data_IF_824610034756
#
_entry.id   IF_824610034756
#
_cell.length_a   1.000
_cell.length_b   1.000
_cell.length_c   1.000
_cell.angle_alpha   90.00
_cell.angle_beta   90.00
_cell.angle_gamma   90.00
#
_symmetry.space_group_name_H-M   'P 1'
#
loop_
_entity.id
_entity.type
_entity.pdbx_description
1 polymer ?
#
# COMPACT_ATOMS: atom_id res chain seq x y z
N UNK A 1 -1.82 -11.18 -21.22
CA UNK A 1 -0.50 -10.94 -20.71
C UNK A 1 -0.62 -9.24 -20.18
N UNK A 2 -1.12 -9.31 -18.13
CA UNK A 2 -1.28 -8.40 -17.80
C UNK A 2 -0.41 -7.80 -16.90
N UNK A 3 0.49 -6.62 -17.19
CA UNK A 3 1.40 -5.51 -16.69
C UNK A 3 0.48 -4.94 -15.41
N UNK A 4 0.99 -5.26 -14.01
CA UNK A 4 0.32 -4.68 -12.84
C UNK A 4 1.91 -4.29 -12.21
N UNK A 5 1.25 -3.09 -11.34
CA UNK A 5 1.94 -2.04 -10.48
C UNK A 5 1.07 -2.12 -9.05
N UNK A 6 1.98 -2.37 -8.10
CA UNK A 6 1.36 -2.36 -6.06
C UNK A 6 1.45 -1.25 -5.66
N UNK A 7 0.47 -0.51 -5.25
CA UNK A 7 0.89 0.48 -4.43
C UNK A 7 0.40 0.95 -3.11
N UNK A 8 1.83 0.70 -2.12
CA UNK A 8 1.70 0.21 -0.66
C UNK A 8 1.61 1.95 0.20
N UNK A 9 1.18 1.15 1.35
CA UNK A 9 1.09 2.58 2.51
C UNK A 9 2.42 3.03 3.10
N UNK A 10 3.02 3.99 2.56
CA UNK A 10 4.51 4.96 3.36
C UNK A 10 4.15 4.39 4.81
N UNK A 11 3.40 4.53 5.42
CA UNK A 11 3.39 4.75 6.99
C UNK A 11 3.25 2.77 7.39
N UNK A 12 2.83 1.74 6.19
CA UNK A 12 2.50 0.76 6.91
C UNK A 12 3.98 -0.14 6.46
N UNK A 13 4.31 0.34 5.56
CA UNK A 13 5.72 -0.31 5.16
C UNK A 13 7.17 0.48 5.99
N UNK A 14 7.22 1.57 6.02
CA UNK A 14 8.36 2.51 6.57
C UNK A 14 8.51 2.41 7.74
N UNK A 15 7.16 2.76 8.39
CA UNK A 15 7.07 2.72 9.90
C UNK A 15 7.03 1.34 10.63
N UNK A 16 6.31 0.06 10.24
CA UNK A 16 6.04 -1.17 10.65
C UNK A 16 6.87 -2.01 9.81
N UNK A 17 7.43 -1.69 8.89
CA UNK A 17 8.39 -2.86 8.35
C UNK A 17 7.80 -3.65 7.64
N UNK A 18 6.98 -3.42 7.24
CA UNK A 18 6.08 -4.22 6.00
C UNK A 18 6.45 -4.49 5.03
N UNK A 19 6.37 -5.81 4.89
CA UNK A 19 7.32 -6.39 3.61
C UNK A 19 6.51 -6.78 2.43
N UNK A 20 5.63 -6.35 2.18
CA UNK A 20 4.01 -6.67 1.43
C UNK A 20 4.18 -8.16 1.06
N UNK A 21 4.82 -9.13 1.85
CA UNK A 21 4.39 -10.51 1.53
C UNK A 21 3.27 -10.77 1.50
N UNK A 22 2.68 -10.57 2.36
CA UNK A 22 1.16 -10.85 1.97
C UNK A 22 0.29 -10.67 0.81
N UNK A 23 0.88 -9.43 0.34
CA UNK A 23 0.46 -8.37 -1.33
C UNK A 23 1.00 -9.67 -2.44
N UNK A 24 1.96 -9.60 -2.18
CA UNK A 24 2.81 -10.71 -3.03
C UNK A 24 2.47 -12.03 -3.22
N UNK A 25 1.82 -12.58 -2.43
CA UNK A 25 1.49 -13.77 -1.65
C UNK A 25 -0.08 -14.26 -2.60
N UNK A 26 -0.86 -13.35 -2.48
CA UNK A 26 -1.94 -12.85 -3.20
C UNK A 26 -1.95 -12.95 -4.42
N UNK A 27 -0.60 -12.09 -5.05
CA UNK A 27 -0.30 -12.01 -6.68
C UNK A 27 -0.30 -13.30 -6.98
N UNK A 28 0.71 -13.99 -6.22
CA UNK A 28 1.25 -15.15 -6.61
C UNK A 28 -0.39 -16.52 -6.90
N UNK A 29 -0.97 -16.32 -5.79
CA UNK A 29 -1.72 -17.75 -5.49
C UNK A 29 -2.85 -16.68 -6.66
N UNK A 30 -3.53 -15.94 -7.70
CA UNK A 30 -4.55 -15.31 -7.61
C UNK A 30 -5.53 -14.99 -6.89
N UNK A 31 -5.47 -14.62 -5.77
CA UNK A 31 -6.92 -14.75 -4.84
C UNK A 31 -6.80 -12.72 -4.45
N UNK A 32 -7.72 -12.81 -4.08
CA UNK A 32 -8.76 -11.19 -3.11
C UNK A 32 -8.57 -10.28 -4.92
N UNK A 33 -8.12 -9.27 -4.84
CA UNK A 33 -8.27 -8.28 -6.32
C UNK A 33 -7.33 -8.59 -7.48
N UNK A 34 -6.78 -9.77 -6.93
CA UNK A 34 -6.26 -10.86 -8.19
C UNK A 34 -6.39 -12.13 -8.89
N UNK A 35 -8.04 -11.96 -8.30
CA UNK A 35 -9.17 -13.23 -8.91
C UNK A 35 -9.75 -13.04 -9.94
N UNK A 36 -9.67 -12.20 -10.42
CA UNK A 36 -10.16 -11.00 -11.67
C UNK A 36 -8.88 -11.74 -13.61
N UNK A 37 -8.03 -12.24 -12.80
CA UNK A 37 -6.87 -11.96 -13.78
C UNK A 37 -6.74 -13.51 -13.87
N UNK A 38 -7.01 -14.09 -15.54
CA UNK A 38 -7.01 -15.11 -15.57
C UNK A 38 -5.70 -16.42 -15.61
N UNK A 39 -5.85 -17.40 -14.97
CA UNK A 39 -5.26 -18.39 -14.52
C UNK A 39 -4.16 -18.73 -15.52
N UNK A 40 -4.53 -19.10 -16.58
CA UNK A 40 -3.28 -19.32 -18.23
C UNK A 40 -2.89 -18.25 -18.34
N UNK A 41 -3.26 -16.81 -18.06
CA UNK A 41 -2.50 -16.10 -18.20
C UNK A 41 -0.99 -15.47 -17.50
N UNK A 42 0.08 -15.55 -18.32
CA UNK A 42 0.90 -14.25 -17.15
C UNK A 42 0.73 -12.79 -16.47
N UNK A 43 1.15 -12.63 -15.84
CA UNK A 43 1.05 -11.76 -14.81
C UNK A 43 2.39 -10.76 -14.31
N UNK A 44 2.52 -9.67 -14.86
CA UNK A 44 3.73 -9.39 -14.69
C UNK A 44 3.56 -8.20 -13.53
N UNK A 45 4.10 -8.02 -12.32
CA UNK A 45 4.72 -7.40 -11.47
C UNK A 45 5.79 -6.47 -12.03
N UNK A 46 5.45 -5.40 -12.32
CA UNK A 46 6.08 -4.24 -13.18
C UNK A 46 6.62 -3.48 -11.76
N UNK A 47 6.06 -3.25 -10.62
CA UNK A 47 6.83 -2.45 -9.58
C UNK A 47 6.10 -2.48 -8.62
N UNK A 48 6.59 -2.36 -7.41
CA UNK A 48 5.41 -1.80 -6.05
C UNK A 48 6.21 -0.34 -5.40
N UNK A 49 5.64 0.78 -5.49
CA UNK A 49 5.47 1.82 -5.09
C UNK A 49 5.35 2.13 -3.90
N UNK A 50 5.22 3.11 -3.42
CA UNK A 50 4.59 3.45 -1.77
C UNK A 50 3.97 4.77 -2.09
N UNK A 51 2.86 5.14 -1.72
CA UNK A 51 2.21 6.01 -1.18
C UNK A 51 2.96 7.24 -0.64
N UNK A 52 2.27 8.73 -0.77
CA UNK A 52 4.08 9.88 -0.43
C UNK A 52 3.43 9.70 1.42
N UNK A 53 2.81 9.13 1.90
CA UNK A 53 2.94 9.26 3.58
C UNK A 53 1.98 10.22 3.80
N UNK A 54 1.32 9.94 4.64
CA UNK A 54 0.20 10.88 5.71
C UNK A 54 0.72 11.38 7.07
N UNK A 55 0.38 12.61 7.36
CA UNK A 55 -0.52 13.75 6.38
C UNK A 55 -0.48 14.26 5.14
N UNK A 56 -0.97 14.23 3.91
CA UNK A 56 -0.32 14.91 3.06
C UNK A 56 -0.99 15.87 2.12
N UNK A 57 -0.87 17.53 2.61
CA UNK A 57 -1.98 18.22 1.92
C UNK A 57 -1.24 18.57 0.63
N UNK A 58 -0.22 18.37 0.25
CA UNK A 58 0.52 17.93 -1.19
C UNK A 58 0.64 16.38 -1.77
N UNK A 59 -0.45 15.38 -1.45
CA UNK A 59 -0.19 14.03 -1.17
C UNK A 59 -0.64 14.00 -2.78
N UNK A 60 -1.45 14.29 -3.23
CA UNK A 60 -1.91 14.11 -4.62
C UNK A 60 -0.85 14.18 -5.85
N UNK A 61 -0.45 15.12 -6.00
CA UNK A 61 0.61 15.31 -6.60
C UNK A 61 1.73 14.50 -6.41
N UNK A 62 2.45 14.19 -5.48
CA UNK A 62 3.50 13.27 -4.72
C UNK A 62 3.17 12.07 -5.76
N UNK A 63 2.25 11.58 -5.25
CA UNK A 63 1.56 10.16 -5.75
C UNK A 63 1.65 10.22 -7.04
N UNK A 64 0.86 11.11 -8.21
CA UNK A 64 0.68 11.18 -9.72
C UNK A 64 2.16 10.87 -10.21
N UNK A 65 2.88 11.96 -9.68
CA UNK A 65 4.32 12.12 -10.32
C UNK A 65 5.18 10.52 -9.88
N UNK A 66 4.44 9.52 -8.56
CA UNK A 66 5.63 8.39 -8.68
C UNK A 66 4.28 7.05 -9.45
N UNK A 67 3.56 7.16 -9.89
CA UNK A 67 2.39 6.78 -10.59
C UNK A 67 3.03 6.68 -12.32
N UNK A 68 3.11 8.31 -12.60
CA UNK A 68 3.75 8.37 -13.96
C UNK A 68 5.15 7.40 -14.26
N UNK A 69 5.72 7.53 -13.31
CA UNK A 69 7.24 6.52 -13.19
C UNK A 69 6.61 4.98 -13.50
N UNK A 70 5.80 4.28 -12.96
CA UNK A 70 5.48 3.07 -13.46
C UNK A 70 4.68 3.12 -14.45
N UNK A 71 3.97 3.99 -15.06
CA UNK A 71 3.06 3.89 -16.30
C UNK A 71 3.84 3.59 -17.32
N UNK A 72 5.51 4.94 -17.33
CA UNK A 72 6.07 4.77 -18.35
C UNK A 72 7.14 3.48 -18.83
N UNK A 73 6.78 2.14 -17.81
CA UNK A 73 6.95 0.92 -17.69
C UNK A 73 5.40 0.06 -18.51
N UNK A 74 4.60 0.84 -19.15
CA UNK A 74 3.09 0.39 -19.59
C UNK A 74 2.68 -0.51 -18.38
N UNK A 75 2.43 0.07 -17.53
CA UNK A 75 1.35 -0.96 -16.85
C UNK A 75 -0.02 -0.70 -16.79
N UNK A 76 -0.88 -1.72 -17.46
CA UNK A 76 -2.22 -1.87 -17.27
C UNK A 76 -3.20 -1.79 -16.12
N UNK A 77 -2.61 -1.86 -14.83
CA UNK A 77 -3.14 -1.39 -13.78
C UNK A 77 -2.49 -1.19 -12.62
N UNK A 78 -2.82 -0.81 -11.57
CA UNK A 78 -2.57 -0.14 -10.48
C UNK A 78 -3.05 -1.46 -8.89
N UNK A 79 -2.97 -2.05 -8.30
CA UNK A 79 -3.07 -2.45 -7.03
C UNK A 79 -3.19 -1.82 -5.81
N UNK A 80 -3.61 -1.37 -5.08
CA UNK A 80 -3.88 -0.13 -3.90
C UNK A 80 -3.84 -1.37 -3.15
N UNK A 81 -2.94 -1.77 -2.30
CA UNK A 81 -2.77 -2.74 -1.09
C UNK A 81 -3.85 -2.73 0.11
N UNK A 82 -4.37 -3.87 0.60
CA UNK A 82 -5.14 -3.96 1.46
C UNK A 82 -5.34 -2.90 3.17
N UNK A 83 -3.58 -2.43 3.33
CA UNK A 83 -3.61 -1.55 4.46
C UNK A 83 -4.52 0.15 3.99
N UNK A 84 -4.41 0.20 2.81
CA UNK A 84 -4.62 1.62 2.14
C UNK A 84 -6.45 1.11 1.52
N UNK A 85 -6.68 0.06 1.59
CA UNK A 85 -8.46 -0.20 1.86
C UNK A 85 -8.97 -0.05 2.87
N UNK A 86 -8.16 -0.31 3.77
CA UNK A 86 -8.28 -0.41 5.66
C UNK A 86 -8.14 0.97 5.69
N UNK A 87 -7.21 1.28 5.90
CA UNK A 87 -6.64 2.53 6.87
C UNK A 87 -6.87 3.77 6.06
N UNK A 88 -6.52 4.25 5.07
CA UNK A 88 -6.10 5.04 4.06
C UNK A 88 -7.69 5.95 3.90
N UNK A 89 -7.35 7.46 4.53
CA UNK A 89 -9.56 7.85 4.25
C UNK A 89 -8.90 9.00 3.30
N UNK A 90 -8.06 8.62 2.33
CA UNK A 90 -7.59 9.63 1.28
C UNK A 90 -7.87 8.67 -0.22
N UNK A 91 -8.28 7.38 -0.01
CA UNK A 91 -8.42 6.16 -1.26
C UNK A 91 -8.86 6.60 -2.37
N UNK A 92 -10.10 7.01 -1.87
CA UNK A 92 -11.35 7.17 -3.24
C UNK A 92 -10.81 8.36 -3.78
N UNK A 93 -10.48 8.88 -3.40
CA UNK A 93 -9.15 10.61 -3.96
C UNK A 93 -8.47 10.13 -4.84
N UNK A 94 -7.59 9.58 -4.15
CA UNK A 94 -6.16 9.17 -5.20
C UNK A 94 -6.45 7.78 -6.25
N UNK A 95 -7.73 7.46 -6.03
CA UNK A 95 -8.12 6.75 -7.14
C UNK A 95 -8.67 7.27 -8.28
N UNK A 96 -9.52 8.57 -7.75
CA UNK A 96 -10.45 9.42 -8.67
C UNK A 96 -9.31 10.15 -9.56
N UNK A 97 -8.13 10.57 -8.85
CA UNK A 97 -6.73 11.15 -9.53
C UNK A 97 -6.22 11.00 -10.46
N UNK A 98 -5.78 9.41 -10.06
CA UNK A 98 -4.90 8.30 -10.52
C UNK A 98 -5.58 7.92 -12.16
N UNK A 99 -6.88 7.82 -12.40
CA UNK A 99 -7.88 7.49 -13.14
C UNK A 99 -8.26 8.56 -14.19
N UNK A 100 -8.40 9.37 -13.73
CA UNK A 100 -8.25 11.00 -14.28
C UNK A 100 -6.92 11.30 -14.90
N UNK A 101 -6.09 11.14 -14.24
CA UNK A 101 -4.64 11.58 -15.46
C UNK A 101 -4.16 10.60 -16.06
N UNK A 102 -4.30 9.30 -15.64
CA UNK A 102 -4.01 8.43 -16.60
C UNK A 102 -4.78 7.09 -16.82
N UNK A 103 -5.85 7.40 -18.05
CA UNK A 103 -7.00 6.86 -18.03
C UNK A 103 -6.96 5.56 -19.02
N UNK A 104 -5.67 5.11 -19.10
CA UNK A 104 -5.67 3.84 -19.73
C UNK A 104 -4.57 3.17 -18.87
N UNK A 105 -4.94 3.22 -17.56
CA UNK A 105 -4.20 2.57 -16.42
C UNK A 105 -5.36 2.22 -15.61
N UNK A 106 -5.85 0.58 -15.31
CA UNK A 106 -6.94 0.45 -14.37
C UNK A 106 -6.46 0.26 -12.87
N UNK A 107 -7.18 1.55 -11.87
CA UNK A 107 -6.88 1.32 -10.46
C UNK A 107 -7.93 0.02 -10.12
N UNK A 108 -7.20 -0.88 -9.07
CA UNK A 108 -7.90 -1.67 -8.15
C UNK A 108 -7.92 -1.61 -7.19
N UNK A 109 -8.67 -1.19 -6.08
CA UNK A 109 -8.45 -1.25 -4.75
C UNK A 109 -8.74 -2.54 -3.84
N UNK A 110 -7.66 -2.65 -3.85
CA UNK A 110 -7.31 -4.13 -2.51
C UNK A 110 -6.24 -4.95 -3.24
N UNK A 111 -6.34 -5.89 -2.65
CA UNK A 111 -4.99 -7.19 -2.81
C UNK A 111 -5.09 -8.30 -2.03
N UNK A 112 -4.59 -8.44 -0.81
CA UNK A 112 -4.90 -10.35 -0.73
C UNK A 112 -6.80 -9.93 -0.26
N UNK A 113 -6.86 -11.77 0.14
CA UNK A 113 -8.39 -11.80 0.67
C UNK A 113 -8.47 -11.48 1.77
N UNK A 114 -9.67 -11.37 2.39
CA UNK A 114 -10.80 -10.65 3.73
C UNK A 114 -10.76 -11.78 4.58
N UNK A 115 -9.99 -11.65 5.48
CA UNK A 115 -10.38 -12.71 6.42
C UNK A 115 -10.84 -12.17 7.34
N UNK A 116 -10.92 -10.94 7.76
CA UNK A 116 -11.03 -10.14 8.86
C UNK A 116 -12.12 -8.90 8.04
N UNK A 117 -12.79 -8.40 9.28
CA UNK A 117 -13.35 -7.00 8.80
C UNK A 117 -12.70 -6.07 8.75
N UNK A 118 -12.72 -4.88 8.19
CA UNK A 118 -11.87 -3.37 8.33
C UNK A 118 -11.58 -2.84 9.52
N UNK A 119 -12.44 -3.16 10.38
CA UNK A 119 -12.85 -2.88 11.84
C UNK A 119 -11.84 -3.32 12.51
N UNK A 120 -11.50 -4.62 12.34
CA UNK A 120 -11.04 -5.82 13.15
C UNK A 120 -9.19 -5.76 12.95
N UNK A 121 -9.61 -5.45 11.47
CA UNK A 121 -7.87 -5.11 10.89
C UNK A 121 -7.59 -3.87 11.64
N UNK A 122 -8.19 -3.15 11.38
CA UNK A 122 -7.90 -1.39 12.46
C UNK A 122 -7.40 -1.52 13.83
N UNK A 123 -8.19 -2.31 14.28
CA UNK A 123 -8.10 -2.65 16.20
C UNK A 123 -6.93 -3.50 15.92
N UNK A 124 -6.35 -4.52 15.39
CA UNK A 124 -5.30 -5.25 15.23
C UNK A 124 -3.98 -4.53 15.09
N UNK A 125 -3.69 -3.65 14.05
CA UNK A 125 -2.94 -2.26 13.87
C UNK A 125 -2.73 -1.53 14.64
N UNK A 126 -3.81 -0.76 15.39
CA UNK A 126 -3.66 -0.30 16.39
C UNK A 126 -2.84 0.24 17.52
N UNK A 127 -2.43 -0.69 17.95
CA UNK A 127 -1.44 -1.19 19.16
C UNK A 127 0.32 -1.35 18.03
N UNK A 128 0.17 -1.67 16.88
CA UNK A 128 1.56 -1.24 16.33
C UNK A 128 1.87 0.18 15.58
N UNK A 129 0.83 0.98 15.10
CA UNK A 129 1.17 1.97 14.83
C UNK A 129 1.10 3.15 15.95
N UNK A 130 0.77 2.86 17.30
CA UNK A 130 1.07 3.28 18.30
C UNK A 130 2.24 3.60 19.13
N UNK A 131 3.51 2.43 18.81
CA UNK A 131 4.37 2.00 19.63
C UNK A 131 5.81 3.22 18.55
N UNK A 132 5.93 3.96 20.32
CA UNK A 132 7.29 4.40 20.23
C UNK A 132 8.55 3.95 19.65
N UNK A 133 8.57 4.35 18.66
CA UNK A 133 10.04 3.70 18.20
C UNK A 133 11.31 4.42 18.86
N UNK A 134 11.89 3.03 19.43
CA UNK A 134 13.13 3.14 19.91
C UNK A 134 14.39 2.96 18.95
N UNK A 135 15.18 3.77 18.77
CA UNK A 135 16.53 3.61 18.25
C UNK A 135 17.41 2.53 19.10
N UNK A 136 18.42 1.87 18.18
CA UNK A 136 19.23 1.54 18.98
C UNK A 136 20.29 2.47 19.85
N UNK A 137 20.20 3.74 19.78
CA UNK A 137 21.09 4.57 20.62
C UNK A 137 19.87 4.93 21.73
N UNK A 138 18.54 4.54 21.60
CA UNK A 138 17.69 4.53 23.04
C UNK A 138 18.13 3.55 24.06
N UNK A 139 18.56 2.50 23.24
CA UNK A 139 18.49 1.07 23.86
C UNK A 139 20.03 1.31 24.01
N UNK A 140 20.97 1.73 23.64
CA UNK A 140 22.29 1.75 24.09
C UNK A 140 22.46 2.49 25.31
N UNK A 141 22.13 3.74 25.29
CA UNK A 141 22.11 4.89 26.58
C UNK A 141 20.77 4.48 27.16
N UNK A 142 20.19 3.09 27.23
CA UNK A 142 19.83 3.15 28.41
C UNK A 142 18.61 4.09 28.91
N UNK A 143 18.05 5.11 27.15
CA UNK A 143 17.09 6.04 27.48
C UNK A 143 16.18 5.29 27.56
N UNK A 144 15.11 5.31 28.97
CA UNK A 144 14.14 5.12 29.35
C UNK A 144 13.07 6.21 29.05
N UNK A 145 12.37 6.10 27.75
CA UNK A 145 11.34 7.14 27.00
C UNK A 145 9.93 6.51 27.75
N UNK A 146 10.11 6.85 28.92
CA UNK A 146 8.58 7.12 29.78
C UNK A 146 8.24 8.30 29.19
N UNK A 147 7.39 7.95 28.62
CA UNK A 147 5.68 7.74 28.22
C UNK A 147 5.23 9.30 29.58
N UNK A 148 5.47 10.35 28.62
CA UNK A 148 4.15 11.97 29.18
C UNK A 148 4.24 12.69 27.61
N UNK A 149 2.86 12.18 26.66
CA UNK A 149 2.42 13.06 26.20
C UNK A 149 1.31 12.73 26.24
#
# INVERSE_FOLDING_TARGET
MARIGILTCSNATQDLGCSSAGCLAALRKRKGAFADYPQDQPLDLIGIINCPGCPTLTGTDKLLQRIRALTEFRTDAIHFTYCMKALCPFKEKYKTEVEKEFPNVKVVIGTHQEHITPEEYREKVKKLFNQQRKTMIDVILDKNVDNKR
#
